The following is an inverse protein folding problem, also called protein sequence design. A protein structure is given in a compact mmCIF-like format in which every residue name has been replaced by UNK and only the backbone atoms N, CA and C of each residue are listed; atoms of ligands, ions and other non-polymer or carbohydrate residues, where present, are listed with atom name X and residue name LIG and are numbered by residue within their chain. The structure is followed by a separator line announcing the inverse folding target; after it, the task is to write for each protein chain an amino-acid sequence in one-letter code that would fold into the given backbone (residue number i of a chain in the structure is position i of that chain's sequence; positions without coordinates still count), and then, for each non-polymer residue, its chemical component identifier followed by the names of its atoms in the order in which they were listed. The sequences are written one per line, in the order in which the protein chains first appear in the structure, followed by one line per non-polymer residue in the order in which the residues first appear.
data_IF_995983747174
#
_entry.id   IF_995983747174
#
_cell.length_a   1.000
_cell.length_b   1.000
_cell.length_c   1.000
_cell.angle_alpha   90.00
_cell.angle_beta   90.00
_cell.angle_gamma   90.00
#
_symmetry.space_group_name_H-M   'P 1'
#
loop_
_entity.id
_entity.type
_entity.pdbx_description
1 polymer ?
#
# COMPACT_ATOMS: atom_id res chain seq x y z
N UNK A 1 37.44 -37.18 22.39
CA UNK A 1 38.41 -36.27 22.15
C UNK A 1 36.64 -35.86 21.09
N UNK A 2 36.79 -34.81 20.82
CA UNK A 2 37.34 -33.25 21.31
C UNK A 2 36.63 -32.62 20.11
N UNK A 3 36.43 -31.36 20.83
CA UNK A 3 35.67 -29.89 20.64
C UNK A 3 34.90 -30.31 19.82
N UNK A 4 33.45 -29.34 20.20
CA UNK A 4 33.14 -27.55 20.61
C UNK A 4 33.55 -26.56 19.88
N UNK A 5 32.63 -26.42 18.60
CA UNK A 5 32.77 -24.94 18.27
C UNK A 5 31.74 -24.00 18.77
N UNK A 6 32.43 -23.25 19.64
CA UNK A 6 31.54 -21.90 20.06
C UNK A 6 30.36 -21.42 19.89
N UNK A 7 29.77 -21.00 20.86
CA UNK A 7 28.96 -20.23 21.41
C UNK A 7 28.44 -18.90 20.65
N UNK A 8 27.66 -18.28 20.07
CA UNK A 8 27.33 -17.21 20.18
C UNK A 8 26.16 -16.62 21.01
N UNK A 9 27.08 -16.34 22.56
CA UNK A 9 26.57 -15.40 23.54
C UNK A 9 24.70 -14.97 23.31
N UNK A 10 24.56 -15.03 24.11
CA UNK A 10 23.26 -14.11 25.06
C UNK A 10 23.64 -13.06 25.39
N UNK A 11 23.02 -11.84 25.95
CA UNK A 11 22.88 -10.46 26.20
C UNK A 11 22.90 -9.50 25.12
N UNK A 12 21.97 -8.53 24.83
CA UNK A 12 21.54 -7.94 26.42
C UNK A 12 19.72 -6.98 25.95
N UNK A 13 19.48 -7.42 26.70
CA UNK A 13 17.71 -6.60 26.98
C UNK A 13 18.02 -5.46 27.70
N UNK A 14 17.87 -4.35 27.78
CA UNK A 14 17.51 -3.14 28.34
C UNK A 14 16.74 -2.00 27.72
N UNK A 15 15.49 -2.47 28.32
CA UNK A 15 15.03 -1.39 29.30
C UNK A 15 13.79 -0.20 28.72
N UNK A 16 12.90 -0.30 28.44
CA UNK A 16 11.65 -0.10 29.77
C UNK A 16 12.01 1.27 29.74
N UNK A 17 10.72 2.40 29.31
CA UNK A 17 9.46 3.12 29.79
C UNK A 17 9.51 4.10 29.07
N UNK A 18 7.88 3.56 28.58
CA UNK A 18 7.11 4.63 28.87
C UNK A 18 5.41 4.21 28.88
N UNK A 19 4.89 4.74 30.40
CA UNK A 19 3.43 3.87 30.87
C UNK A 19 2.42 4.54 29.61
N UNK A 20 1.37 3.65 29.74
CA UNK A 20 0.33 4.03 29.01
C UNK A 20 0.13 3.85 27.58
N UNK A 21 -1.30 2.78 27.38
CA UNK A 21 -2.11 2.66 26.29
C UNK A 21 -2.97 3.76 25.72
N UNK A 22 -3.02 4.50 24.38
CA UNK A 22 -4.03 2.88 23.65
C UNK A 22 -3.61 2.84 22.10
N UNK A 23 -3.83 1.67 21.69
CA UNK A 23 -4.28 1.98 20.38
C UNK A 23 -4.54 2.39 19.57
N UNK A 24 -3.80 3.19 18.63
CA UNK A 24 -4.15 4.07 17.46
C UNK A 24 -4.53 2.79 16.36
N UNK A 25 -5.68 1.82 16.74
CA UNK A 25 -7.36 1.84 15.89
C UNK A 25 -6.86 2.74 14.96
N UNK A 26 -7.39 2.45 13.75
CA UNK A 26 -7.75 2.97 12.98
C UNK A 26 -8.50 4.45 12.88
N UNK A 27 -7.79 5.27 12.82
CA UNK A 27 -8.48 6.56 13.13
C UNK A 27 -9.25 6.76 12.10
N UNK A 28 -10.88 7.06 13.25
CA UNK A 28 -11.77 7.27 12.35
C UNK A 28 -11.80 8.35 11.40
N UNK A 29 -11.94 8.05 9.78
CA UNK A 29 -12.12 9.23 9.18
C UNK A 29 -12.08 10.37 9.24
N UNK A 30 -11.74 11.47 9.55
CA UNK A 30 -12.09 12.97 9.72
C UNK A 30 -13.38 13.03 8.97
N UNK A 31 -14.35 13.18 9.69
CA UNK A 31 -16.15 13.43 9.23
C UNK A 31 -16.41 14.71 8.75
N UNK A 32 -15.71 14.95 7.45
CA UNK A 32 -15.21 16.22 6.69
C UNK A 32 -14.89 16.08 5.34
N UNK A 33 -15.79 15.69 4.18
CA UNK A 33 -15.91 15.16 2.88
C UNK A 33 -14.36 14.66 2.56
N UNK A 34 -14.44 13.15 2.85
CA UNK A 34 -13.68 11.93 3.13
C UNK A 34 -13.32 11.67 2.16
N UNK A 35 -13.89 11.67 0.67
CA UNK A 35 -13.68 11.35 -1.11
C UNK A 35 -12.51 12.55 -1.47
N UNK A 36 -12.53 14.04 -0.89
CA UNK A 36 -11.52 14.94 -1.57
C UNK A 36 -9.70 14.93 -0.63
N UNK A 37 -9.92 13.99 0.60
CA UNK A 37 -8.80 13.84 1.40
C UNK A 37 -8.20 12.98 0.84
N UNK A 38 -8.44 11.49 0.82
CA UNK A 38 -7.80 10.40 0.15
C UNK A 38 -7.39 10.90 -0.85
N UNK A 39 -8.05 11.22 -2.25
CA UNK A 39 -7.60 11.85 -3.46
C UNK A 39 -6.18 12.99 -3.09
N UNK A 40 -6.25 13.77 -2.62
CA UNK A 40 -4.63 14.54 -2.46
C UNK A 40 -3.73 14.31 -1.74
N UNK A 41 -4.04 13.43 -0.58
CA UNK A 41 -2.99 12.57 0.37
C UNK A 41 -1.90 11.61 -0.50
N UNK A 42 -3.14 10.57 -1.26
CA UNK A 42 -2.71 9.53 -1.97
C UNK A 42 -2.04 9.56 -3.66
N UNK A 43 -2.78 11.18 -4.07
CA UNK A 43 -2.00 11.57 -5.33
C UNK A 43 -0.55 12.32 -4.96
N UNK A 44 -0.35 12.66 -4.06
CA UNK A 44 1.31 13.46 -3.40
C UNK A 44 2.58 12.62 -3.61
N UNK A 45 2.61 11.51 -3.79
CA UNK A 45 3.29 10.36 -3.65
C UNK A 45 2.92 8.98 -4.75
N UNK A 46 3.77 8.21 -4.91
CA UNK A 46 3.82 7.34 -5.74
C UNK A 46 3.47 5.85 -4.87
N UNK A 47 3.14 5.04 -5.30
CA UNK A 47 2.41 3.19 -4.70
C UNK A 47 3.72 2.49 -5.16
N UNK A 48 3.85 1.82 -4.81
CA UNK A 48 4.49 0.31 -5.38
C UNK A 48 4.61 -0.74 -4.63
N UNK A 49 4.89 -1.88 -5.00
CA UNK A 49 5.10 -3.38 -4.06
C UNK A 49 5.69 -2.75 -2.80
N UNK A 50 4.93 -3.44 -2.33
CA UNK A 50 5.34 -3.45 -0.30
C UNK A 50 4.42 -2.25 0.15
N UNK A 51 4.04 -1.52 -0.64
CA UNK A 51 3.27 -0.13 0.00
C UNK A 51 2.06 -0.60 0.67
N UNK A 52 1.53 0.25 2.17
CA UNK A 52 0.26 -0.58 2.35
C UNK A 52 -0.79 0.59 2.60
N UNK A 53 -2.02 0.49 3.27
CA UNK A 53 -3.03 1.24 3.83
C UNK A 53 -4.34 2.06 3.05
N UNK A 54 -5.00 3.05 3.27
CA UNK A 54 -6.12 3.30 2.60
C UNK A 54 -6.07 3.61 1.47
N UNK A 55 -4.91 4.56 0.72
CA UNK A 55 -4.53 4.93 -0.13
C UNK A 55 -4.12 3.75 -1.21
N UNK A 56 -3.83 2.51 -1.11
CA UNK A 56 -3.93 1.07 -1.89
C UNK A 56 -5.28 0.56 -1.94
N UNK A 57 -6.00 0.36 -1.03
CA UNK A 57 -7.33 -0.01 -1.11
C UNK A 57 -7.62 1.00 -2.16
N UNK A 58 -8.23 1.95 -2.32
CA UNK A 58 -8.25 2.85 -3.11
C UNK A 58 -8.09 2.54 -4.81
N UNK A 59 -6.37 2.55 -4.33
CA UNK A 59 -6.27 1.80 -6.13
C UNK A 59 -6.66 0.54 -6.50
N UNK A 60 -7.15 -0.35 -5.22
CA UNK A 60 -7.41 -1.76 -5.71
C UNK A 60 -9.19 -2.26 -6.25
N UNK A 61 -9.71 -0.80 -5.52
CA UNK A 61 -11.11 -0.22 -6.00
C UNK A 61 -11.38 0.55 -7.22
N UNK A 62 -10.26 1.46 -7.41
CA UNK A 62 -10.66 2.08 -9.30
C UNK A 62 -10.29 0.96 -9.98
N UNK A 63 -9.23 -0.04 -9.94
CA UNK A 63 -8.41 -0.83 -10.96
C UNK A 63 -9.61 -1.77 -11.12
N UNK A 64 -10.47 -2.11 -9.90
CA UNK A 64 -11.69 -3.02 -10.21
C UNK A 64 -12.57 -2.62 -10.82
N UNK A 65 -13.24 -1.20 -11.06
CA UNK A 65 -13.61 -0.33 -11.12
C UNK A 65 -13.52 -0.10 -12.89
N UNK A 66 -12.28 0.02 -13.27
CA UNK A 66 -11.79 0.61 -14.49
C UNK A 66 -11.94 -0.58 -15.73
N UNK A 67 -12.64 -2.22 -14.84
CA UNK A 67 -12.84 -2.65 -16.40
C UNK A 67 -11.84 -3.43 -16.84
N UNK A 68 -10.44 -2.96 -16.77
CA UNK A 68 -9.07 -3.30 -17.17
C UNK A 68 -8.94 -4.94 -17.01
N UNK A 69 -9.41 -5.59 -15.46
CA UNK A 69 -9.57 -6.66 -15.46
C UNK A 69 -10.43 -7.52 -15.76
N UNK A 70 -10.05 -8.81 -16.28
CA UNK A 70 -11.07 -10.24 -16.09
C UNK A 70 -11.30 -10.52 -14.74
N UNK A 71 -10.61 -10.13 -13.55
CA UNK A 71 -10.75 -10.79 -12.35
C UNK A 71 -10.73 -9.86 -11.40
N UNK A 72 -11.50 -9.38 -10.36
CA UNK A 72 -11.48 -8.24 -9.73
C UNK A 72 -10.31 -8.77 -8.36
N UNK A 73 -9.63 -8.03 -8.51
CA UNK A 73 -8.37 -7.97 -7.08
C UNK A 73 -8.67 -7.64 -5.67
N UNK A 74 -8.44 -8.72 -4.66
CA UNK A 74 -9.00 -8.03 -3.34
C UNK A 74 -8.49 -7.11 -3.07
N UNK A 75 -9.52 -6.42 -2.04
CA UNK A 75 -9.49 -5.06 -1.39
C UNK A 75 -8.45 -4.70 0.14
N UNK A 76 -7.12 -5.45 0.15
CA UNK A 76 -6.37 -5.90 1.44
C UNK A 76 -5.96 -4.75 1.72
N UNK A 77 -5.54 -3.60 0.70
CA UNK A 77 -4.90 -2.58 0.79
C UNK A 77 -3.40 -2.90 1.55
N UNK A 78 -3.17 -3.90 0.27
CA UNK A 78 -1.17 -4.36 0.25
C UNK A 78 -1.40 -4.59 -1.32
N UNK A 79 -0.26 -3.77 -1.39
CA UNK A 79 0.09 -3.55 -2.78
C UNK A 79 1.48 -4.60 -2.97
N UNK A 80 0.46 -5.45 -3.63
CA UNK A 80 1.48 -7.19 -3.86
C UNK A 80 1.72 -7.29 -5.41
N UNK A 81 2.50 -8.37 -5.89
CA UNK A 81 2.44 -8.58 -7.30
C UNK A 81 1.81 -8.25 -8.19
N UNK A 82 0.07 -9.16 -7.77
CA UNK A 82 -1.20 -8.95 -8.18
C UNK A 82 -1.71 -7.81 -8.80
N UNK A 83 -1.63 -6.58 -7.41
CA UNK A 83 -1.96 -5.37 -7.71
C UNK A 83 -1.19 -4.64 -8.31
N UNK A 84 0.34 -4.96 -8.48
CA UNK A 84 1.42 -4.51 -9.70
C UNK A 84 1.02 -4.77 -11.10
N UNK A 85 0.70 -6.04 -11.39
CA UNK A 85 0.40 -6.63 -12.51
C UNK A 85 -0.94 -5.32 -12.83
N UNK A 86 -2.15 -5.61 -12.17
CA UNK A 86 -3.54 -4.93 -12.43
C UNK A 86 -2.95 -3.34 -13.09
N UNK A 87 -1.76 -2.70 -11.93
CA UNK A 87 -1.64 -1.34 -12.60
C UNK A 87 -1.04 -1.43 -13.70
N UNK A 88 -0.01 -2.24 -13.96
CA UNK A 88 0.49 -2.19 -15.70
C UNK A 88 -0.27 -2.76 -16.84
N UNK A 89 -0.98 -3.62 -16.32
CA UNK A 89 -2.21 -3.30 -17.49
C UNK A 89 -3.44 -2.50 -17.15
N UNK A 90 -3.52 -1.65 -16.66
CA UNK A 90 -4.54 -0.32 -16.73
C UNK A 90 -3.56 0.89 -17.42
N UNK A 91 -2.64 0.71 -16.81
CA UNK A 91 -1.08 1.83 -17.27
C UNK A 91 -1.14 1.39 -19.34
N UNK A 92 -1.15 0.18 -19.22
CA UNK A 92 -1.10 -0.02 -20.80
C UNK A 92 -2.35 0.10 -21.39
N UNK A 93 -3.64 -0.30 -21.15
CA UNK A 93 -4.91 0.02 -21.70
C UNK A 93 -5.00 1.92 -22.18
N UNK A 94 -4.84 2.36 -21.70
CA UNK A 94 -4.78 4.04 -20.85
C UNK A 94 -3.68 4.74 -21.50
N UNK A 95 -2.55 3.72 -22.59
CA UNK A 95 -1.24 4.58 -22.63
C UNK A 95 -0.47 5.05 -21.77
N UNK A 96 -0.39 5.01 -20.67
CA UNK A 96 0.77 5.53 -19.72
C UNK A 96 1.60 4.48 -19.71
N UNK A 97 2.59 5.12 -19.17
CA UNK A 97 4.51 4.33 -18.56
C UNK A 97 4.03 3.21 -17.62
N UNK A 98 4.37 1.47 -18.33
CA UNK A 98 4.09 0.86 -17.82
C UNK A 98 4.98 -0.06 -16.93
N UNK A 99 5.29 1.27 -15.80
CA UNK A 99 6.29 0.93 -14.64
C UNK A 99 5.46 -0.37 -13.67
N UNK A 100 4.56 -0.03 -13.90
CA UNK A 100 3.96 -0.84 -12.37
C UNK A 100 3.58 -0.11 -11.22
N UNK A 101 4.00 1.05 -11.19
CA UNK A 101 3.94 1.99 -9.62
C UNK A 101 2.94 3.51 -10.08
N UNK A 102 1.74 3.13 -9.09
CA UNK A 102 0.41 4.34 -9.33
C UNK A 102 1.64 5.85 -8.58
N UNK A 103 1.69 6.70 -9.47
CA UNK A 103 2.22 7.63 -9.65
C UNK A 103 0.92 8.89 -9.66
N UNK A 104 1.44 10.25 -10.17
CA UNK A 104 0.19 11.37 -10.15
C UNK A 104 -0.36 10.88 -11.12
N UNK A 105 -0.28 10.41 -12.64
CA UNK A 105 -0.51 10.18 -13.34
C UNK A 105 -1.35 9.13 -13.73
N UNK A 106 -1.38 8.17 -13.38
CA UNK A 106 -1.66 7.22 -13.21
C UNK A 106 -3.03 7.36 -12.07
N UNK A 107 -3.10 8.10 -11.02
CA UNK A 107 -3.45 8.51 -9.93
C UNK A 107 -4.88 9.18 -11.12
N UNK A 108 -4.57 10.17 -11.26
CA UNK A 108 -5.61 10.98 -12.62
C UNK A 108 -6.31 10.19 -13.76
N UNK A 109 -5.73 9.04 -13.96
CA UNK A 109 -6.83 7.86 -15.30
C UNK A 109 -7.04 7.22 -14.19
N UNK A 110 -7.15 6.99 -13.26
CA UNK A 110 -7.97 6.39 -12.29
C UNK A 110 -9.16 6.75 -11.52
N UNK A 111 -8.84 8.02 -11.59
CA UNK A 111 -10.38 9.05 -10.63
C UNK A 111 -10.77 9.70 -12.39
N UNK A 112 -10.50 10.04 -13.50
CA UNK A 112 -11.07 10.39 -14.34
C UNK A 112 -11.21 9.75 -15.26
N UNK A 113 -11.22 8.78 -15.65
CA UNK A 113 -12.20 8.05 -16.34
C UNK A 113 -13.62 7.30 -16.42
#
# INVERSE_FOLDING_TARGET
MGRLITLAREGQLKGLTSRGTPILKASAPPSGSSANYVSRACQSRTWAVGSSGTCVVTIQELLNKSGTLNTPLATDGQFGPLTEFAVRLFQQDHGLAVDGVVGPATWSALIGG
#
